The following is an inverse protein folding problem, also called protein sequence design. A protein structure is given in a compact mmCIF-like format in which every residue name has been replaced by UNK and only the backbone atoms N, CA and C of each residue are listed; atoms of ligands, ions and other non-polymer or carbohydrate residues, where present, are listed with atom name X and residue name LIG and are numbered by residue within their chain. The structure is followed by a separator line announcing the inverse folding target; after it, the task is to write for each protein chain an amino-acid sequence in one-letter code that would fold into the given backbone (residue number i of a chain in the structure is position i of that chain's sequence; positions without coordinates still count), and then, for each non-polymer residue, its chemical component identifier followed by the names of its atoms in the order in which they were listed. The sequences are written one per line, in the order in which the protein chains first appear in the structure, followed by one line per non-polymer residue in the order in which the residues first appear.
data_IF_531609671267
#
_entry.id   IF_531609671267
#
_cell.length_a   1.000
_cell.length_b   1.000
_cell.length_c   1.000
_cell.angle_alpha   90.00
_cell.angle_beta   90.00
_cell.angle_gamma   90.00
#
_symmetry.space_group_name_H-M   'P 1'
#
loop_
_entity.id
_entity.type
_entity.pdbx_description
1 polymer ?
#
# COMPACT_ATOMS: atom_id res chain seq x y z
N UNK A 1 -27.64 4.43 -15.45
CA UNK A 1 -26.80 5.17 -14.76
C UNK A 1 -25.81 4.92 -16.09
N UNK A 2 -25.57 4.02 -17.05
CA UNK A 2 -24.41 3.64 -17.84
C UNK A 2 -24.50 4.50 -19.09
N UNK A 3 -26.07 5.41 -19.05
CA UNK A 3 -25.90 5.86 -20.33
C UNK A 3 -25.56 7.70 -20.09
N UNK A 4 -25.17 7.93 -18.52
CA UNK A 4 -25.10 9.07 -18.52
C UNK A 4 -23.00 9.46 -18.58
N UNK A 5 -22.48 7.84 -18.67
CA UNK A 5 -20.94 7.60 -18.83
C UNK A 5 -20.47 7.96 -20.02
N UNK A 6 -21.11 7.20 -21.03
CA UNK A 6 -20.63 7.76 -22.80
C UNK A 6 -20.70 9.22 -23.31
N UNK A 7 -19.82 9.26 -23.99
CA UNK A 7 -19.73 10.11 -24.72
C UNK A 7 -20.53 9.89 -26.08
N UNK A 8 -21.00 11.01 -26.90
CA UNK A 8 -21.94 11.03 -28.08
C UNK A 8 -21.29 12.00 -28.61
N UNK A 9 -21.28 12.19 -29.98
CA UNK A 9 -20.77 13.03 -30.95
C UNK A 9 -21.66 12.64 -32.41
N UNK A 10 -23.01 13.05 -32.82
CA UNK A 10 -24.06 13.15 -33.55
C UNK A 10 -23.89 13.46 -34.57
N UNK A 11 -23.11 14.63 -34.50
CA UNK A 11 -22.68 16.19 -35.55
C UNK A 11 -21.47 16.66 -36.10
N UNK A 12 -20.44 15.78 -35.35
CA UNK A 12 -19.25 15.64 -36.44
C UNK A 12 -19.07 15.02 -37.69
N UNK A 13 -18.32 16.54 -38.26
CA UNK A 13 -17.57 15.50 -39.84
C UNK A 13 -17.18 14.76 -39.65
N UNK A 14 -16.63 14.03 -38.99
CA UNK A 14 -16.09 12.71 -39.21
C UNK A 14 -17.16 11.80 -38.78
N UNK A 15 -18.28 11.76 -39.11
CA UNK A 15 -19.23 10.87 -38.78
C UNK A 15 -19.66 10.52 -37.34
N UNK A 16 -20.40 9.70 -37.02
CA UNK A 16 -21.18 8.91 -35.56
C UNK A 16 -20.08 8.65 -35.20
N UNK A 17 -19.79 9.51 -33.67
CA UNK A 17 -18.55 8.90 -32.61
C UNK A 17 -19.35 8.97 -31.21
N UNK A 18 -18.61 7.45 -30.90
CA UNK A 18 -19.31 7.30 -29.13
C UNK A 18 -17.90 6.79 -28.86
N UNK A 19 -17.72 7.11 -26.97
CA UNK A 19 -16.76 6.17 -26.63
C UNK A 19 -17.51 6.03 -24.96
N UNK A 20 -17.15 4.97 -24.40
CA UNK A 20 -17.67 4.24 -23.63
C UNK A 20 -16.97 4.83 -22.10
N UNK A 21 -15.86 5.40 -22.33
CA UNK A 21 -14.97 5.63 -21.32
C UNK A 21 -13.91 6.98 -21.85
N UNK A 22 -13.19 7.52 -21.28
CA UNK A 22 -12.43 8.99 -21.21
C UNK A 22 -11.62 9.08 -23.08
N UNK A 23 -11.16 7.81 -22.93
CA UNK A 23 -10.37 7.63 -24.39
C UNK A 23 -11.21 7.36 -25.15
N UNK A 24 -10.38 7.55 -26.62
CA UNK A 24 -11.16 7.27 -27.85
C UNK A 24 -10.08 5.91 -28.21
N UNK A 25 -9.09 5.78 -29.07
CA UNK A 25 -8.00 4.89 -28.98
C UNK A 25 -7.54 4.44 -27.72
N UNK A 26 -7.40 2.91 -27.58
CA UNK A 26 -6.79 2.53 -26.31
C UNK A 26 -5.98 1.43 -26.79
N UNK A 27 -5.09 1.07 -25.52
CA UNK A 27 -4.26 -0.03 -26.11
C UNK A 27 -4.70 -1.15 -25.62
N UNK A 28 -5.07 -2.18 -26.49
CA UNK A 28 -6.78 -3.06 -26.32
C UNK A 28 -5.11 -4.33 -25.87
N UNK A 29 -4.20 -4.58 -25.73
CA UNK A 29 -3.10 -5.26 -25.44
C UNK A 29 -3.13 -5.29 -23.89
N UNK A 30 -3.80 -4.10 -22.88
CA UNK A 30 -3.80 -4.67 -21.58
C UNK A 30 -4.89 -5.02 -21.35
N UNK A 31 -5.96 -5.20 -22.17
CA UNK A 31 -7.17 -5.78 -21.99
C UNK A 31 -7.22 -7.08 -21.85
N UNK A 32 -6.00 -7.62 -22.90
CA UNK A 32 -6.18 -8.92 -23.23
C UNK A 32 -5.42 -9.68 -22.19
N UNK A 33 -4.58 -9.12 -21.68
CA UNK A 33 -3.49 -9.07 -20.85
C UNK A 33 -4.28 -9.25 -19.29
N UNK A 34 -4.88 -8.50 -19.01
CA UNK A 34 -6.02 -8.45 -18.19
C UNK A 34 -7.02 -9.99 -17.64
N UNK A 35 -7.42 -10.04 -19.05
CA UNK A 35 -8.15 -11.44 -19.72
C UNK A 35 -7.31 -12.19 -19.37
N UNK A 36 -6.17 -12.76 -20.25
CA UNK A 36 -5.36 -13.68 -19.30
C UNK A 36 -5.05 -13.85 -17.88
N UNK A 37 -4.77 -12.74 -17.72
CA UNK A 37 -4.79 -13.17 -15.95
C UNK A 37 -5.99 -13.59 -15.06
N UNK A 38 -7.03 -12.70 -15.60
CA UNK A 38 -7.87 -13.69 -14.98
C UNK A 38 -8.57 -15.20 -14.97
N UNK A 39 -8.24 -15.47 -16.10
CA UNK A 39 -8.56 -17.29 -17.14
C UNK A 39 -7.25 -17.88 -16.38
N UNK A 40 -6.05 -17.65 -16.45
CA UNK A 40 -5.00 -18.31 -15.93
C UNK A 40 -5.04 -18.68 -14.23
N UNK A 41 -5.68 -17.61 -13.39
CA UNK A 41 -5.78 -17.45 -12.30
C UNK A 41 -6.99 -18.26 -11.79
N UNK A 42 -8.04 -18.25 -12.62
CA UNK A 42 -9.26 -18.77 -12.06
C UNK A 42 -9.76 -18.90 -10.99
N UNK A 43 -10.86 -19.38 -10.31
CA UNK A 43 -11.69 -18.91 -8.92
C UNK A 43 -10.53 -19.32 -7.94
N UNK A 44 -9.59 -20.59 -7.89
CA UNK A 44 -8.88 -21.40 -6.93
C UNK A 44 -7.68 -20.83 -6.90
N UNK A 45 -6.91 -20.16 -7.92
CA UNK A 45 -5.93 -18.88 -7.79
C UNK A 45 -5.82 -17.67 -7.11
N UNK A 46 -6.94 -17.04 -7.18
CA UNK A 46 -7.58 -15.66 -6.52
C UNK A 46 -7.79 -16.20 -5.22
N UNK A 47 -8.41 -17.64 -4.54
CA UNK A 47 -8.54 -17.72 -3.53
C UNK A 47 -7.59 -18.33 -2.78
N UNK A 48 -6.72 -18.95 -3.21
CA UNK A 48 -4.86 -19.40 -2.51
C UNK A 48 -4.38 -18.03 -2.64
N UNK A 49 -4.27 -17.18 -3.79
CA UNK A 49 -3.69 -15.79 -3.69
C UNK A 49 -4.05 -15.00 -2.35
N UNK A 50 -5.61 -15.02 -2.18
CA UNK A 50 -6.34 -14.04 -0.92
C UNK A 50 -5.94 -14.85 0.11
N UNK A 51 -6.10 -15.85 0.49
CA UNK A 51 -5.46 -16.85 1.62
C UNK A 51 -4.41 -16.45 1.80
N UNK A 52 -3.12 -16.64 0.93
CA UNK A 52 -2.18 -15.93 1.35
C UNK A 52 -1.58 -14.48 2.02
N UNK A 53 -2.49 -13.95 1.13
CA UNK A 53 -2.26 -12.13 1.67
C UNK A 53 -3.00 -12.45 3.05
N UNK A 54 -3.83 -12.73 3.23
CA UNK A 54 -4.82 -12.79 4.36
C UNK A 54 -3.87 -13.16 5.84
N UNK A 55 -3.47 -13.99 5.53
CA UNK A 55 -2.64 -14.73 6.45
C UNK A 55 -1.40 -14.17 6.43
N UNK A 56 -0.68 -13.60 5.93
CA UNK A 56 0.85 -12.94 6.06
C UNK A 56 0.04 -11.40 6.72
N UNK A 57 -1.08 -11.11 6.17
CA UNK A 57 -1.92 -10.26 6.96
C UNK A 57 -1.61 -10.06 8.06
N UNK A 58 -2.63 -11.19 8.34
CA UNK A 58 -2.51 -11.34 9.95
C UNK A 58 -1.02 -11.58 11.01
N UNK A 59 -0.37 -12.37 10.48
CA UNK A 59 1.15 -12.23 11.24
C UNK A 59 1.72 -10.89 11.36
N UNK A 60 1.53 -10.10 10.33
CA UNK A 60 2.33 -8.07 10.39
C UNK A 60 1.30 -7.60 10.99
N UNK A 61 -0.31 -7.84 11.03
CA UNK A 61 -0.89 -7.17 12.10
C UNK A 61 -0.51 -7.77 13.53
N UNK A 62 -0.39 -8.94 13.84
CA UNK A 62 -0.32 -9.15 15.05
C UNK A 62 1.16 -8.70 15.82
N UNK A 63 2.35 -9.05 14.59
CA UNK A 63 3.95 -8.27 15.12
C UNK A 63 3.65 -7.03 15.10
N UNK A 64 2.51 -6.10 14.74
CA UNK A 64 2.88 -4.76 14.90
C UNK A 64 2.49 -4.70 16.38
N UNK A 65 1.11 -5.24 16.65
CA UNK A 65 0.55 -4.74 17.97
C UNK A 65 1.63 -5.49 19.01
N UNK A 66 2.35 -6.55 18.35
CA UNK A 66 3.37 -7.09 19.77
C UNK A 66 4.58 -6.47 19.94
N UNK A 67 4.65 -4.42 19.00
CA UNK A 67 6.01 -4.39 19.50
C UNK A 67 5.37 -2.68 20.44
N UNK A 68 5.91 -2.68 21.53
CA UNK A 68 5.63 -1.79 22.43
C UNK A 68 5.73 -0.30 21.39
N UNK A 69 4.62 0.47 21.73
CA UNK A 69 4.38 2.00 21.13
C UNK A 69 3.99 2.00 19.60
N UNK A 70 3.82 0.71 19.06
CA UNK A 70 2.82 0.41 17.59
C UNK A 70 1.79 0.07 18.07
N UNK A 71 0.87 0.50 17.07
CA UNK A 71 -0.63 -0.44 17.14
C UNK A 71 -1.14 0.17 15.60
N UNK A 72 -1.99 -1.32 15.30
CA UNK A 72 -2.83 -0.35 14.16
C UNK A 72 -3.88 0.38 14.34
N UNK A 73 -4.19 1.20 13.11
CA UNK A 73 -5.49 2.01 13.01
C UNK A 73 -6.39 1.04 12.30
N UNK A 74 -7.71 0.83 13.39
CA UNK A 74 -8.59 0.04 13.01
C UNK A 74 -8.66 -0.98 12.79
N UNK A 75 -9.45 -1.61 11.98
CA UNK A 75 -9.18 -3.46 11.59
C UNK A 75 -9.14 -4.02 10.26
N UNK A 76 -7.54 -3.53 9.81
CA UNK A 76 -7.65 -3.61 8.24
C UNK A 76 -7.57 -4.85 7.83
N UNK A 77 -7.61 -5.69 6.88
CA UNK A 77 -7.63 -7.10 6.27
C UNK A 77 -6.34 -7.19 5.74
N UNK A 78 -6.07 -6.41 4.65
CA UNK A 78 -4.30 -6.50 4.36
C UNK A 78 -3.56 -5.13 3.90
N UNK A 79 -4.03 -4.24 4.26
CA UNK A 79 -3.68 -3.13 3.85
C UNK A 79 -3.34 -2.34 5.42
N UNK A 80 -2.20 -2.34 6.06
CA UNK A 80 -2.01 -2.18 7.72
C UNK A 80 -1.57 -0.73 7.75
N UNK A 81 -2.07 0.03 8.08
CA UNK A 81 -1.91 1.46 8.49
C UNK A 81 -1.30 1.20 10.04
N UNK A 82 -0.37 1.78 10.62
CA UNK A 82 -0.07 1.54 11.54
C UNK A 82 0.75 3.08 12.33
N UNK A 83 0.38 3.53 13.52
CA UNK A 83 1.07 5.24 14.23
C UNK A 83 1.73 4.15 15.89
N UNK A 84 2.33 5.35 15.52
CA UNK A 84 3.32 5.16 17.45
C UNK A 84 2.42 6.49 18.36
N UNK A 85 2.35 6.22 19.20
CA UNK A 85 1.64 7.18 20.47
C UNK A 85 2.65 8.15 21.09
N UNK A 86 4.05 7.82 21.27
CA UNK A 86 5.12 8.14 22.07
C UNK A 86 6.60 8.51 20.90
N UNK A 87 6.00 7.99 19.66
CA UNK A 87 7.57 8.42 18.89
C UNK A 87 7.15 8.74 17.36
N UNK A 88 7.90 9.59 16.70
CA UNK A 88 7.94 9.66 15.47
C UNK A 88 8.16 8.97 14.18
N UNK A 89 6.73 8.21 13.82
CA UNK A 89 6.72 7.46 12.89
C UNK A 89 7.34 7.42 11.69
N UNK A 90 8.18 8.61 11.05
CA UNK A 90 8.62 9.19 9.87
C UNK A 90 10.13 9.03 9.99
N UNK A 91 10.46 8.89 11.58
CA UNK A 91 11.90 8.21 11.92
C UNK A 91 11.73 6.98 11.14
N UNK A 92 10.86 6.15 12.08
CA UNK A 92 11.14 4.75 11.45
C UNK A 92 11.08 4.66 10.28
N UNK A 93 9.88 4.81 9.25
CA UNK A 93 10.32 5.33 8.09
C UNK A 93 11.31 5.28 7.67
N UNK A 94 12.28 6.30 7.79
CA UNK A 94 13.42 6.27 7.17
C UNK A 94 14.63 5.96 7.35
N UNK A 95 14.21 4.64 9.05
CA UNK A 95 15.06 3.86 8.73
C UNK A 95 14.86 2.55 8.38
N UNK A 96 13.53 1.83 7.97
CA UNK A 96 13.08 1.10 7.18
C UNK A 96 13.39 1.50 5.90
N UNK A 97 13.49 2.60 5.44
CA UNK A 97 13.95 2.81 3.69
C UNK A 97 15.62 2.70 3.54
N UNK A 98 16.52 2.46 5.02
CA UNK A 98 17.51 2.48 4.61
C UNK A 98 18.02 0.55 4.94
N UNK A 99 16.87 0.09 4.91
CA UNK A 99 16.67 -1.84 4.77
C UNK A 99 16.22 -1.92 3.81
N UNK A 100 15.72 -1.18 3.01
CA UNK A 100 15.24 -1.00 1.53
C UNK A 100 13.77 -1.59 1.48
N UNK A 101 13.01 -1.15 2.90
CA UNK A 101 11.78 -1.28 2.97
C UNK A 101 10.86 0.10 2.08
N UNK A 102 10.40 0.32 1.12
CA UNK A 102 9.28 1.29 0.70
C UNK A 102 7.37 1.36 1.25
N UNK A 103 7.64 1.79 2.08
CA UNK A 103 6.46 2.31 2.78
C UNK A 103 5.41 3.66 2.50
N UNK A 104 4.39 3.65 2.96
CA UNK A 104 3.90 4.35 2.52
C UNK A 104 3.47 5.67 3.72
N UNK A 105 4.34 6.40 3.63
CA UNK A 105 4.34 7.89 4.46
C UNK A 105 2.66 8.67 4.65
N UNK A 106 2.02 8.22 5.53
CA UNK A 106 0.92 8.58 5.48
C UNK A 106 0.34 10.08 6.62
N UNK A 107 -0.87 10.81 6.90
CA UNK A 107 -0.94 11.82 7.59
C UNK A 107 -2.46 11.93 8.26
N UNK A 108 -2.57 12.71 9.10
CA UNK A 108 -3.82 12.95 9.82
C UNK A 108 -5.00 11.53 10.01
N UNK A 109 -4.02 10.51 10.93
CA UNK A 109 -2.93 10.97 11.98
C UNK A 109 -1.62 10.61 11.01
N UNK A 110 -0.41 11.00 11.92
CA UNK A 110 0.85 10.48 11.43
C UNK A 110 1.06 9.45 11.29
N UNK A 111 1.34 8.21 10.61
CA UNK A 111 1.08 7.24 10.05
C UNK A 111 1.88 6.13 8.92
N UNK A 112 2.09 5.40 8.88
CA UNK A 112 2.95 4.37 7.97
C UNK A 112 1.52 3.29 6.93
N UNK A 113 1.55 3.30 6.42
CA UNK A 113 1.02 1.69 5.50
C UNK A 113 2.09 0.69 4.68
N UNK A 114 1.28 -0.35 4.87
CA UNK A 114 2.24 -1.67 4.36
C UNK A 114 0.84 -2.13 3.53
N UNK A 115 1.16 -2.35 2.41
CA UNK A 115 -0.23 -2.75 1.54
C UNK A 115 0.48 -4.96 1.05
N UNK A 116 -0.10 -5.42 1.46
CA UNK A 116 0.32 -6.99 1.87
C UNK A 116 -0.20 -7.12 0.57
N UNK A 117 0.61 -7.82 -0.27
CA UNK A 117 0.85 -8.40 -2.00
C UNK A 117 1.57 -10.09 -1.52
N UNK A 118 0.66 -10.45 -3.28
CA UNK A 118 1.80 -11.98 -3.52
C UNK A 118 3.44 -11.60 -3.27
N UNK A 119 3.54 -10.93 -3.27
CA UNK A 119 5.50 -10.65 -3.02
C UNK A 119 6.08 -10.86 -1.60
N UNK A 120 4.77 -10.20 -0.92
CA UNK A 120 4.98 -10.20 0.84
C UNK A 120 4.86 -12.25 1.82
N UNK A 121 3.77 -12.81 0.66
CA UNK A 121 3.67 -13.82 1.30
C UNK A 121 4.69 -14.68 0.73
N UNK A 122 6.02 -14.64 0.46
CA UNK A 122 6.96 -15.36 0.14
C UNK A 122 8.23 -15.38 1.48
N UNK A 123 8.39 -16.43 1.64
CA UNK A 123 9.02 -17.09 3.11
C UNK A 123 9.83 -16.10 3.35
N UNK A 124 9.56 -16.06 5.23
CA UNK A 124 10.90 -15.25 5.10
C UNK A 124 10.75 -13.42 5.89
N UNK A 125 9.53 -12.96 4.70
CA UNK A 125 9.21 -11.54 4.49
C UNK A 125 8.60 -11.20 5.63
N UNK A 126 7.71 -11.69 5.94
CA UNK A 126 6.64 -10.93 7.05
C UNK A 126 7.22 -10.91 8.33
N UNK A 127 8.93 -12.16 8.56
CA UNK A 127 9.49 -12.28 9.66
C UNK A 127 10.46 -10.99 9.73
N UNK A 128 11.04 -10.68 8.28
CA UNK A 128 12.15 -9.54 8.25
C UNK A 128 11.30 -8.38 8.35
N UNK A 129 10.08 -8.06 8.05
CA UNK A 129 9.86 -6.95 7.95
C UNK A 129 9.72 -6.85 9.69
N UNK A 130 8.66 -7.56 10.26
CA UNK A 130 8.91 -7.84 11.51
C UNK A 130 10.08 -7.03 12.29
N UNK A 131 10.70 -8.06 12.28
CA UNK A 131 12.20 -7.92 12.57
C UNK A 131 12.97 -6.12 12.45
N UNK A 132 13.26 -5.66 11.12
CA UNK A 132 13.53 -5.14 10.99
C UNK A 132 12.65 -3.76 11.55
N UNK A 133 11.26 -3.83 11.67
CA UNK A 133 10.49 -2.84 12.52
C UNK A 133 10.89 -2.17 14.00
N UNK A 134 11.18 -4.01 14.58
CA UNK A 134 11.34 -3.68 16.08
C UNK A 134 12.96 -3.06 16.04
N UNK A 135 13.92 -3.15 15.14
CA UNK A 135 15.23 -3.30 15.31
C UNK A 135 15.04 -1.32 14.74
N UNK A 136 13.72 -0.89 14.33
CA UNK A 136 13.84 0.61 13.67
C UNK A 136 12.92 0.93 14.87
N UNK A 137 12.57 0.56 15.72
CA UNK A 137 11.90 1.11 17.13
C UNK A 137 12.87 1.01 17.93
N UNK A 138 13.81 0.18 18.22
CA UNK A 138 15.22 0.11 19.19
C UNK A 138 15.92 1.36 19.07
N UNK A 139 16.02 1.55 17.88
CA UNK A 139 17.05 2.46 16.83
C UNK A 139 16.53 4.47 17.26
N UNK A 140 15.02 4.42 16.71
CA UNK A 140 14.79 5.57 17.23
C UNK A 140 14.44 5.88 19.01
N UNK A 141 14.35 4.92 19.57
CA UNK A 141 14.73 4.83 20.94
C UNK A 141 15.87 5.67 21.28
N UNK A 142 16.89 5.21 20.82
CA UNK A 142 18.14 5.34 21.68
C UNK A 142 18.84 6.67 20.80
N UNK A 143 18.36 6.82 19.61
CA UNK A 143 18.86 8.21 18.63
C UNK A 143 18.03 9.56 19.54
N UNK A 144 19.08 10.83 19.85
CA UNK A 144 18.21 11.78 19.83
C UNK A 144 17.57 12.33 18.53
N UNK A 145 16.45 13.01 18.48
CA UNK A 145 15.93 14.02 17.36
C UNK A 145 16.70 14.48 16.43
N UNK A 146 17.43 14.12 15.38
CA UNK A 146 18.21 14.49 14.72
C UNK A 146 17.56 15.12 13.41
N UNK A 147 18.37 16.09 12.76
CA UNK A 147 17.56 16.82 11.61
C UNK A 147 18.04 15.63 9.85
N UNK A 148 17.79 14.64 9.58
CA UNK A 148 18.31 14.03 8.60
C UNK A 148 17.26 13.14 8.53
N UNK A 149 16.91 12.64 6.91
CA UNK A 149 15.99 11.65 6.08
C UNK A 149 14.89 12.79 5.66
N UNK A 150 14.37 11.78 5.18
CA UNK A 150 12.46 11.94 4.87
C UNK A 150 11.91 12.70 5.86
N UNK A 151 11.76 12.00 7.01
CA UNK A 151 11.06 12.09 7.83
C UNK A 151 10.63 13.58 8.47
N UNK A 152 11.49 14.79 8.15
CA UNK A 152 11.60 16.45 8.45
C UNK A 152 10.33 16.68 7.23
N UNK A 153 10.66 16.04 5.97
CA UNK A 153 10.01 16.46 4.62
C UNK A 153 8.17 15.63 5.32
N UNK A 154 7.67 14.97 5.56
CA UNK A 154 6.51 14.40 5.95
C UNK A 154 6.05 15.19 7.04
N UNK A 155 6.63 15.13 8.09
CA UNK A 155 6.34 16.10 9.51
C UNK A 155 6.40 17.41 9.21
N UNK A 156 6.49 18.49 7.97
CA UNK A 156 6.38 19.74 7.38
C UNK A 156 5.28 19.68 6.61
N UNK A 157 4.52 18.59 6.00
CA UNK A 157 3.67 18.27 5.39
C UNK A 157 2.50 17.54 5.92
N UNK A 158 2.68 16.96 7.39
CA UNK A 158 1.58 17.02 8.19
C UNK A 158 1.26 18.51 8.91
N UNK A 159 2.07 19.32 8.68
CA UNK A 159 1.55 20.47 9.74
C UNK A 159 0.83 21.55 9.10
N UNK A 160 1.12 21.37 7.57
CA UNK A 160 0.71 22.18 6.64
C UNK A 160 -0.86 21.73 6.44
#
# INVERSE_FOLDING_TARGET
MRRYQYFTATDWPGGLYLSPTFAGSRPGALSAACWAAMISMGEKGYLEASRKILETASQIKEGIDGIESLHVLGDPLWVISFASDNLDIYRILDFMSKKNWNLNGLHKPSSLHICVTLRHTQKGVAEAFISDLSNAMEHVKRTPTGKGGMAPVYGMAATL
#
